data_IF_349225131760
#
_entry.id   IF_349225131760
#
_cell.length_a   1.000
_cell.length_b   1.000
_cell.length_c   1.000
_cell.angle_alpha   90.00
_cell.angle_beta   90.00
_cell.angle_gamma   90.00
#
_symmetry.space_group_name_H-M   'P 1'
#
loop_
_entity.id
_entity.type
_entity.pdbx_description
1 polymer ?
#
# COMPACT_ATOMS: atom_id res chain seq x y z
N UNK A 1 12.70 4.07 -21.43
CA UNK A 1 11.54 3.16 -20.46
C UNK A 1 10.08 3.67 -21.10
N UNK A 2 9.72 2.56 -21.80
CA UNK A 2 8.09 2.88 -21.87
C UNK A 2 7.28 2.76 -20.79
N UNK A 3 6.03 4.11 -20.97
CA UNK A 3 5.13 4.28 -20.20
C UNK A 3 4.29 3.21 -20.24
N UNK A 4 3.84 1.46 -19.52
CA UNK A 4 2.47 1.27 -19.94
C UNK A 4 1.48 1.73 -19.55
N UNK A 5 0.59 2.51 -20.34
CA UNK A 5 -0.62 3.00 -19.94
C UNK A 5 -1.26 2.15 -20.18
N UNK A 6 -2.35 1.48 -18.56
CA UNK A 6 -2.96 0.69 -18.19
C UNK A 6 -4.47 1.51 -18.33
N UNK A 7 -5.50 0.65 -18.41
CA UNK A 7 -7.02 1.41 -18.81
C UNK A 7 -7.26 2.56 -17.81
N UNK A 8 -7.29 3.60 -18.37
CA UNK A 8 -8.17 4.49 -17.11
C UNK A 8 -6.77 5.64 -17.17
N UNK A 9 -6.32 5.66 -17.85
CA UNK A 9 -5.27 6.88 -17.84
C UNK A 9 -4.15 6.69 -16.66
N UNK A 10 -4.17 5.83 -16.17
CA UNK A 10 -3.21 5.52 -15.14
C UNK A 10 -1.84 4.99 -15.70
N UNK A 11 -0.89 5.75 -15.46
CA UNK A 11 0.67 4.77 -15.31
C UNK A 11 0.78 4.24 -13.92
N UNK A 12 1.95 3.49 -14.31
CA UNK A 12 2.56 2.61 -13.07
C UNK A 12 3.12 3.99 -11.91
N UNK A 13 4.06 4.83 -12.26
CA UNK A 13 4.58 5.75 -11.62
C UNK A 13 3.58 6.69 -10.98
N UNK A 14 2.44 7.19 -11.70
CA UNK A 14 1.18 7.56 -10.79
C UNK A 14 0.32 6.90 -9.80
N UNK A 15 0.11 5.62 -9.80
CA UNK A 15 -0.25 4.88 -9.39
C UNK A 15 0.40 4.08 -7.87
N UNK A 16 1.89 4.70 -8.25
CA UNK A 16 2.55 4.68 -6.95
C UNK A 16 3.08 5.41 -5.88
N UNK A 17 3.18 6.74 -6.80
CA UNK A 17 2.71 7.67 -6.29
C UNK A 17 1.64 8.84 -4.91
N UNK A 18 -0.05 8.11 -6.35
CA UNK A 18 -0.91 8.29 -4.70
C UNK A 18 -1.01 7.10 -3.89
N UNK A 19 -0.73 5.89 -4.35
CA UNK A 19 -0.46 5.05 -3.25
C UNK A 19 0.43 5.54 -2.35
N UNK A 20 1.09 5.97 -2.48
CA UNK A 20 2.09 6.71 -1.09
C UNK A 20 1.62 7.63 -0.40
N UNK A 21 0.69 8.62 -1.46
CA UNK A 21 0.12 10.05 -0.57
C UNK A 21 -0.81 9.38 0.35
N UNK A 22 -1.48 8.33 -0.03
CA UNK A 22 -2.77 7.70 0.80
C UNK A 22 -2.24 6.85 1.70
N UNK A 23 -0.71 5.87 1.80
CA UNK A 23 -0.15 5.65 2.92
C UNK A 23 0.37 6.42 4.20
N UNK A 24 0.91 7.30 3.28
CA UNK A 24 1.31 8.13 4.23
C UNK A 24 0.22 9.10 5.44
N UNK A 25 -1.04 10.01 4.27
CA UNK A 25 -1.67 10.58 5.20
C UNK A 25 -2.60 9.57 5.55
N UNK A 26 -2.16 8.49 5.37
CA UNK A 26 -3.66 6.89 6.40
C UNK A 26 -2.57 6.89 8.27
N UNK A 27 -1.16 7.07 7.50
CA UNK A 27 -0.23 6.47 8.95
C UNK A 27 -0.62 7.59 9.25
N UNK A 28 -0.01 9.01 9.20
CA UNK A 28 -0.19 10.28 10.16
C UNK A 28 -1.74 10.46 10.79
N UNK A 29 -2.70 9.84 9.79
CA UNK A 29 -3.85 10.34 10.77
C UNK A 29 -4.20 8.69 11.53
N UNK A 30 -3.39 8.09 11.66
CA UNK A 30 -3.87 6.34 12.14
C UNK A 30 -4.68 5.69 11.62
N UNK A 31 -5.24 6.38 10.54
CA UNK A 31 -6.02 5.29 9.78
C UNK A 31 -5.56 4.22 9.69
N UNK A 32 -4.32 3.64 9.16
CA UNK A 32 -3.91 2.97 8.54
C UNK A 32 -2.61 2.03 10.17
N UNK A 33 -2.70 0.83 10.24
CA UNK A 33 -1.40 0.62 10.93
C UNK A 33 0.18 -0.26 10.28
N UNK A 34 0.86 0.40 10.95
CA UNK A 34 2.39 -0.25 10.43
C UNK A 34 2.35 -1.96 11.27
N UNK A 35 2.24 -2.52 11.24
CA UNK A 35 2.99 -3.93 11.37
C UNK A 35 3.94 -4.30 11.84
N UNK A 36 5.23 -3.37 11.28
CA UNK A 36 6.29 -3.59 11.26
C UNK A 36 6.99 -3.51 12.83
N UNK A 37 7.58 -4.03 13.55
CA UNK A 37 8.31 -3.79 14.52
C UNK A 37 10.11 -3.62 14.34
N UNK A 38 10.50 -3.48 13.49
CA UNK A 38 11.68 -3.00 12.21
C UNK A 38 11.47 -1.42 11.63
N UNK A 39 11.79 -0.53 12.61
CA UNK A 39 11.92 1.00 11.99
C UNK A 39 12.91 0.99 10.75
N UNK A 40 13.30 0.03 10.27
CA UNK A 40 13.65 0.34 8.93
C UNK A 40 12.75 -0.15 7.86
N UNK A 41 11.44 -1.16 8.50
CA UNK A 41 10.38 -1.71 7.64
C UNK A 41 9.06 -0.99 7.42
N UNK A 42 8.41 -0.96 6.94
CA UNK A 42 6.66 -0.78 6.75
C UNK A 42 5.97 -2.11 6.65
N UNK A 43 5.38 -1.93 6.95
CA UNK A 43 4.46 -3.30 6.70
C UNK A 43 3.06 -2.72 7.27
N UNK A 44 1.98 -2.84 5.65
CA UNK A 44 0.94 -2.15 5.84
C UNK A 44 0.11 -3.02 5.01
N UNK A 45 -1.81 -3.12 5.04
CA UNK A 45 -2.38 -3.89 4.19
C UNK A 45 -2.73 -3.06 2.87
N UNK A 46 -2.57 -3.71 2.18
CA UNK A 46 -2.76 -2.56 0.58
C UNK A 46 -4.40 -2.46 0.58
N UNK A 47 -5.48 -3.23 1.30
CA UNK A 47 -6.60 -3.12 1.34
C UNK A 47 -7.23 -1.59 2.25
N UNK A 48 -6.08 -1.48 3.08
CA UNK A 48 -6.32 -0.43 4.18
C UNK A 48 -5.96 0.82 3.82
N UNK A 49 -4.62 0.32 2.64
CA UNK A 49 -4.43 1.73 2.23
C UNK A 49 -5.90 2.18 1.23
N UNK A 50 -6.29 1.22 0.19
CA UNK A 50 -7.17 1.50 -0.28
C UNK A 50 -8.46 2.39 0.00
N UNK A 51 -8.90 1.62 1.52
CA UNK A 51 -10.29 2.04 2.02
C UNK A 51 -9.67 3.48 3.11
N UNK A 52 -8.67 3.93 3.45
CA UNK A 52 -8.03 4.99 4.23
C UNK A 52 -7.98 5.99 2.72
N UNK A 53 -7.30 5.89 1.18
CA UNK A 53 -8.36 6.48 0.36
C UNK A 53 -9.30 7.03 0.22
N UNK A 54 -10.17 6.17 0.15
CA UNK A 54 -11.70 6.54 -0.20
C UNK A 54 -12.31 7.28 1.07
N UNK A 55 -12.05 6.90 2.66
CA UNK A 55 -11.91 7.67 3.36
C UNK A 55 -11.54 9.52 3.19
N UNK A 56 -9.87 9.74 2.76
CA UNK A 56 -9.52 10.65 2.95
C UNK A 56 -9.80 11.73 1.62
N UNK A 57 -10.70 10.82 0.62
CA UNK A 57 -10.94 11.79 -0.84
C UNK A 57 -9.86 11.95 -1.45
N UNK A 58 -9.20 10.63 -1.65
CA UNK A 58 -7.77 10.18 -2.72
C UNK A 58 -8.21 9.23 -3.74
N UNK A 59 -8.22 9.53 -4.97
CA UNK A 59 -8.67 8.44 -5.63
C UNK A 59 -7.26 7.82 -5.80
N UNK A 60 -7.83 6.60 -6.46
CA UNK A 60 -6.83 5.51 -6.13
C UNK A 60 -7.58 4.51 -7.43
N UNK A 61 -6.79 3.67 -8.24
CA UNK A 61 -7.17 3.07 -9.19
C UNK A 61 -7.62 1.26 -8.64
N UNK A 62 -8.35 0.74 -8.89
CA UNK A 62 -8.52 -1.04 -8.29
C UNK A 62 -7.83 -1.58 -7.59
N UNK A 63 -7.99 -1.99 -6.97
CA UNK A 63 -6.67 -2.91 -6.01
C UNK A 63 -6.05 -3.63 -6.84
N UNK A 64 -6.54 -4.22 -7.51
CA UNK A 64 -5.60 -5.30 -8.65
C UNK A 64 -4.97 -4.67 -9.44
N UNK A 65 -5.02 -3.24 -9.49
CA UNK A 65 -3.94 -2.61 -10.59
C UNK A 65 -2.82 -2.11 -9.41
N UNK A 66 -3.27 -1.74 -8.67
CA UNK A 66 -2.45 -1.36 -7.34
C UNK A 66 -1.33 -2.63 -7.13
N UNK A 67 -2.16 -3.57 -6.90
CA UNK A 67 -1.20 -5.07 -6.74
C UNK A 67 0.01 -5.17 -7.72
N UNK A 68 -0.61 -5.00 -8.90
CA UNK A 68 0.67 -5.04 -10.02
C UNK A 68 1.50 -3.82 -9.31
N UNK A 69 1.25 -2.75 -9.86
CA UNK A 69 2.29 -1.38 -10.31
C UNK A 69 2.97 -1.73 -8.44
N UNK A 70 2.14 -1.46 -7.42
CA UNK A 70 3.40 -1.54 -6.35
C UNK A 70 4.52 -2.70 -6.03
N UNK A 71 4.22 -3.96 -6.86
CA UNK A 71 5.14 -4.93 -6.79
C UNK A 71 6.49 -4.44 -7.36
N UNK A 72 6.14 -3.20 -8.07
CA UNK A 72 7.21 -3.07 -8.88
C UNK A 72 7.83 -1.61 -8.45
N UNK A 73 7.24 -1.45 -7.30
CA UNK A 73 7.91 -0.38 -6.35
C UNK A 73 9.29 -0.62 -6.27
N UNK A 74 10.09 0.00 -6.08
CA UNK A 74 12.02 -0.20 -5.51
C UNK A 74 11.93 -0.32 -4.24
N UNK A 75 11.12 0.55 -3.53
CA UNK A 75 10.71 0.30 -1.94
C UNK A 75 9.95 -1.18 -1.73
N UNK A 76 9.49 -1.82 -2.69
CA UNK A 76 8.46 -3.22 -2.41
C UNK A 76 9.59 -3.82 -1.69
N UNK A 77 9.33 -4.95 -0.98
CA UNK A 77 10.23 -6.82 -0.25
C UNK A 77 9.68 -7.77 -0.95
N UNK A 78 8.49 -7.77 0.02
CA UNK A 78 7.88 -8.90 0.09
C UNK A 78 6.65 -8.77 0.66
N UNK A 79 5.32 -9.90 0.35
CA UNK A 79 4.11 -10.07 0.22
C UNK A 79 4.27 -10.66 2.17
N UNK A 80 3.99 -10.75 3.37
CA UNK A 80 4.06 -11.73 5.02
C UNK A 80 3.05 -11.35 5.49
N UNK A 81 2.05 -12.87 5.97
CA UNK A 81 1.26 -12.92 6.74
C UNK A 81 1.92 -12.75 8.42
N UNK A 82 1.00 -10.89 8.82
CA UNK A 82 1.92 -10.88 10.07
C UNK A 82 0.74 -11.57 11.09
N UNK A 83 0.90 -11.80 11.72
CA UNK A 83 0.42 -11.81 12.84
C UNK A 83 -0.05 -11.19 13.75
N UNK A 84 -1.29 -10.55 13.59
CA UNK A 84 -2.08 -9.98 14.88
C UNK A 84 -2.54 -9.93 16.63
N UNK A 85 -2.84 -9.02 17.06
CA UNK A 85 -3.21 -9.42 18.14
C UNK A 85 -3.93 -10.45 18.46
N UNK A 86 -3.33 -11.05 19.91
CA UNK A 86 -4.27 -12.31 20.63
C UNK A 86 -5.35 -12.78 20.06
N UNK A 87 -6.22 -13.54 19.45
CA UNK A 87 -7.33 -13.89 19.37
C UNK A 87 -7.99 -13.52 17.78
N UNK A 88 -7.00 -12.36 17.04
CA UNK A 88 -7.34 -12.20 15.72
C UNK A 88 -6.88 -12.98 14.25
N UNK A 89 -7.01 -12.83 13.13
CA UNK A 89 -6.97 -13.28 12.14
C UNK A 89 -4.76 -13.07 11.76
N UNK A 90 -3.81 -13.66 11.44
CA UNK A 90 -3.04 -13.38 11.06
C UNK A 90 -3.89 -12.26 9.68
N UNK A 91 -2.86 -11.44 8.84
CA UNK A 91 -3.49 -10.39 7.81
C UNK A 91 -2.04 -10.44 6.77
N UNK A 92 -2.60 -10.15 5.76
CA UNK A 92 -1.22 -10.75 4.58
C UNK A 92 -1.10 -8.74 4.31
N UNK A 93 0.31 -8.29 5.04
CA UNK A 93 0.99 -7.25 4.67
C UNK A 93 1.80 -7.22 3.33
N UNK A 94 2.29 -6.20 2.79
CA UNK A 94 2.84 -5.58 2.27
C UNK A 94 3.92 -5.22 2.65
N UNK A 95 5.18 -5.84 2.52
CA UNK A 95 6.60 -4.78 3.19
C UNK A 95 7.14 -4.21 2.23
N UNK A 96 7.60 -3.30 2.61
CA UNK A 96 8.61 -1.91 1.89
C UNK A 96 9.55 -1.37 2.95
N UNK A 97 10.91 -1.06 2.10
CA UNK A 97 11.45 -0.34 3.12
C UNK A 97 11.22 1.01 3.39
N UNK A 98 11.52 1.68 4.54
CA UNK A 98 10.96 3.07 4.97
C UNK A 98 12.28 3.74 4.29
#
# INVERSE_FOLDING_TARGET
MGELKMQGGWTQDLMIERFWSAANKGLEGEVIKNHSIDPKLLAIRLVAVHAAAEQLGVELPPVYLLRKAVRRCPRFLRIRWVRGPKGTRAVSCWIFKR
#
